data_IF_003968336454
#
_entry.id   IF_003968336454
#
_cell.length_a   1.000
_cell.length_b   1.000
_cell.length_c   1.000
_cell.angle_alpha   90.00
_cell.angle_beta   90.00
_cell.angle_gamma   90.00
#
_symmetry.space_group_name_H-M   'P 1'
#
loop_
_entity.id
_entity.type
_entity.pdbx_description
1 polymer ?
#
# COMPACT_ATOMS: atom_id res chain seq x y z
N UNK A 1 -7.50 9.64 -4.30
CA UNK A 1 -6.49 9.63 -5.37
C UNK A 1 -7.34 9.22 -6.26
N UNK A 2 -7.21 9.83 -7.65
CA UNK A 2 -7.72 8.94 -8.76
C UNK A 2 -6.65 8.27 -9.76
N UNK A 3 -7.52 7.39 -10.12
CA UNK A 3 -6.62 6.04 -11.34
C UNK A 3 -6.05 7.24 -11.89
N UNK A 4 -6.04 8.26 -12.42
CA UNK A 4 -5.32 9.18 -12.88
C UNK A 4 -3.87 8.93 -12.86
N UNK A 5 -4.25 9.94 -11.02
CA UNK A 5 -3.17 9.92 -10.09
C UNK A 5 -2.01 8.93 -9.56
N UNK A 6 -2.76 7.65 -9.48
CA UNK A 6 -2.06 6.45 -9.41
C UNK A 6 -1.11 6.45 -10.69
N UNK A 7 -1.49 6.02 -12.11
CA UNK A 7 -1.24 5.88 -13.42
C UNK A 7 0.32 6.79 -13.69
N UNK A 8 0.22 8.26 -13.21
CA UNK A 8 0.88 9.03 -13.29
C UNK A 8 2.28 8.86 -12.01
N UNK A 9 2.37 8.54 -10.74
CA UNK A 9 3.09 7.30 -9.61
C UNK A 9 3.31 6.17 -10.31
N UNK A 10 2.51 5.57 -10.90
CA UNK A 10 3.06 4.32 -11.31
C UNK A 10 4.33 4.11 -12.63
N UNK A 11 4.57 5.43 -13.19
CA UNK A 11 5.60 5.52 -14.19
C UNK A 11 6.73 6.58 -13.63
N UNK A 12 6.63 7.60 -12.65
CA UNK A 12 7.57 8.43 -12.29
C UNK A 12 7.93 8.10 -10.98
N UNK A 13 7.01 6.64 -10.21
CA UNK A 13 7.25 6.45 -8.64
C UNK A 13 7.43 7.43 -7.83
N UNK A 14 6.67 8.56 -8.12
CA UNK A 14 6.36 9.78 -7.35
C UNK A 14 4.90 10.30 -7.51
N UNK A 15 4.00 10.35 -6.91
CA UNK A 15 4.08 9.93 -5.07
C UNK A 15 4.61 8.63 -4.97
N UNK A 16 5.00 8.13 -3.87
CA UNK A 16 5.09 6.62 -3.75
C UNK A 16 3.71 5.84 -3.47
N UNK A 17 3.90 4.44 -4.55
CA UNK A 17 2.57 4.29 -4.46
C UNK A 17 2.99 3.01 -3.14
N UNK A 18 1.78 2.71 -1.94
CA UNK A 18 1.67 1.97 -0.80
C UNK A 18 0.70 0.81 -0.85
N UNK A 19 1.13 0.21 -1.30
CA UNK A 19 0.50 -1.59 -1.19
C UNK A 19 0.16 -2.12 0.24
N UNK A 20 -1.13 -2.07 0.28
CA UNK A 20 -1.10 -2.34 2.18
C UNK A 20 -1.46 -3.81 2.03
N UNK A 21 -1.50 -4.67 1.07
CA UNK A 21 -2.14 -6.11 1.02
C UNK A 21 -1.04 -6.90 1.51
N UNK A 22 -1.24 -8.56 1.79
CA UNK A 22 -0.60 -9.49 2.08
C UNK A 22 0.59 -9.59 1.02
N UNK A 23 1.77 -9.75 1.93
CA UNK A 23 2.98 -10.16 1.18
C UNK A 23 2.70 -11.00 -0.25
N UNK A 24 1.70 -11.80 -0.28
CA UNK A 24 2.01 -13.17 -1.11
C UNK A 24 1.24 -12.32 -2.48
N UNK A 25 0.17 -11.08 -1.95
CA UNK A 25 -0.66 -10.53 -2.89
C UNK A 25 0.19 -9.42 -3.66
N UNK A 26 1.06 -9.00 -3.24
CA UNK A 26 2.15 -8.02 -3.85
C UNK A 26 2.80 -8.65 -4.73
N UNK A 27 3.48 -9.77 -4.25
CA UNK A 27 4.35 -10.52 -5.51
C UNK A 27 3.45 -11.27 -6.37
N UNK A 28 2.48 -11.37 -6.35
CA UNK A 28 1.46 -11.93 -7.15
C UNK A 28 1.40 -13.70 -7.49
N UNK A 29 1.46 -14.04 -6.26
CA UNK A 29 1.37 -15.27 -6.12
C UNK A 29 -0.26 -15.71 -5.57
N UNK A 30 -0.74 -14.85 -5.13
CA UNK A 30 -2.38 -14.76 -4.91
C UNK A 30 -3.10 -13.53 -5.40
N UNK A 31 -4.19 -13.70 -5.50
CA UNK A 31 -5.08 -12.28 -5.73
C UNK A 31 -6.51 -12.90 -5.56
N UNK A 32 -7.21 -11.89 -5.34
CA UNK A 32 -9.05 -11.82 -5.32
C UNK A 32 -9.35 -11.96 -6.10
N UNK A 33 -10.91 -12.67 -6.25
CA UNK A 33 -11.31 -13.37 -7.43
C UNK A 33 -11.73 -12.22 -8.10
N UNK A 34 -12.13 -10.53 -7.53
CA UNK A 34 -12.35 -10.03 -8.17
C UNK A 34 -11.52 -8.89 -8.69
N UNK A 35 -10.43 -9.28 -8.64
CA UNK A 35 -8.96 -8.54 -9.44
C UNK A 35 -8.71 -9.58 -10.43
N UNK A 36 -8.49 -9.02 -11.78
CA UNK A 36 -8.18 -9.52 -13.20
C UNK A 36 -6.95 -10.21 -13.16
N UNK A 37 -5.99 -9.33 -12.70
CA UNK A 37 -4.77 -10.02 -12.63
C UNK A 37 -4.01 -10.14 -11.24
N UNK A 38 -2.59 -10.85 -11.13
CA UNK A 38 -1.90 -11.17 -10.40
C UNK A 38 -0.92 -9.88 -10.05
N UNK A 39 -0.27 -9.69 -9.20
CA UNK A 39 0.70 -8.81 -8.66
C UNK A 39 -0.09 -7.48 -8.19
N UNK A 40 0.82 -6.47 -8.42
CA UNK A 40 0.81 -5.62 -7.64
C UNK A 40 1.02 -3.61 -8.77
N UNK A 41 0.17 -2.62 -8.39
CA UNK A 41 0.51 -1.37 -9.11
C UNK A 41 2.36 -1.72 -9.79
N UNK A 42 2.75 -1.18 -10.43
CA UNK A 42 4.25 -0.91 -10.89
C UNK A 42 4.74 0.10 -9.64
N UNK A 43 6.18 0.18 -9.35
CA UNK A 43 6.74 1.01 -8.47
C UNK A 43 6.22 1.45 -7.05
N UNK A 44 5.26 0.26 -6.78
CA UNK A 44 4.54 0.44 -5.49
C UNK A 44 6.08 -0.77 -4.56
N UNK A 45 5.55 0.07 -3.36
CA UNK A 45 6.06 -0.29 -2.08
C UNK A 45 5.25 -1.47 -1.42
N UNK A 46 5.51 -2.31 -0.63
CA UNK A 46 4.88 -3.47 0.08
C UNK A 46 5.41 -2.70 1.78
N UNK A 47 3.61 -2.13 2.43
CA UNK A 47 3.77 -2.71 3.88
C UNK A 47 2.16 -3.54 4.17
N UNK A 48 2.43 -4.15 4.04
CA UNK A 48 1.73 -5.42 4.48
C UNK A 48 1.38 -5.49 6.22
N UNK A 49 -0.35 -6.06 6.47
CA UNK A 49 -0.68 -5.97 7.66
C UNK A 49 0.63 -6.56 8.72
N UNK A 50 0.67 -7.87 8.36
CA UNK A 50 1.92 -8.53 8.98
C UNK A 50 2.78 -7.78 9.97
N UNK A 51 3.47 -6.80 9.41
CA UNK A 51 4.17 -5.62 9.85
C UNK A 51 3.77 -4.52 10.42
N UNK A 52 2.54 -4.32 10.40
CA UNK A 52 1.64 -3.16 10.59
C UNK A 52 1.35 -3.05 11.94
N UNK A 53 1.55 -4.16 12.81
CA UNK A 53 1.17 -4.24 13.82
C UNK A 53 1.58 -5.66 14.38
N UNK A 54 1.84 -5.35 15.83
CA UNK A 54 2.02 -6.54 16.81
C UNK A 54 1.25 -6.86 17.45
N UNK A 55 1.18 -7.99 17.97
CA UNK A 55 0.12 -9.13 18.16
C UNK A 55 1.03 -9.01 20.22
N UNK A 56 0.01 -8.71 20.85
CA UNK A 56 0.03 -9.00 22.57
C UNK A 56 -1.15 -9.32 23.39
N UNK A 57 -1.02 -10.31 23.70
CA UNK A 57 -2.23 -10.36 24.57
C UNK A 57 -3.60 -10.66 24.27
N UNK A 58 -3.31 -11.34 22.72
CA UNK A 58 -4.26 -11.69 22.25
C UNK A 58 -5.17 -10.55 21.10
N UNK A 59 -4.62 -8.88 21.23
CA UNK A 59 -4.66 -7.60 20.99
C UNK A 59 -3.52 -7.40 19.81
N UNK A 60 -4.29 -6.47 18.97
CA UNK A 60 -3.19 -6.23 18.43
C UNK A 60 -2.64 -4.78 18.27
N UNK A 61 -1.83 -4.04 18.08
CA UNK A 61 -1.53 -2.77 18.42
C UNK A 61 -0.35 -2.11 17.34
N UNK A 62 -0.99 -0.60 17.30
CA UNK A 62 0.34 -0.30 16.50
C UNK A 62 1.79 0.00 16.88
N UNK A 63 2.54 -0.20 16.26
CA UNK A 63 3.86 0.76 16.79
C UNK A 63 4.20 2.15 17.11
N UNK A 64 5.26 2.04 17.39
CA UNK A 64 5.92 3.80 18.23
C UNK A 64 5.89 4.34 17.12
N UNK A 65 5.99 5.69 16.77
CA UNK A 65 6.33 6.46 15.42
C UNK A 65 8.17 5.92 15.37
N UNK A 66 8.82 5.78 16.49
CA UNK A 66 9.93 5.56 15.97
C UNK A 66 10.18 3.96 15.38
N UNK A 67 9.81 2.57 15.82
CA UNK A 67 9.32 1.47 15.22
C UNK A 67 9.00 1.76 13.46
N UNK A 68 7.71 2.76 13.63
CA UNK A 68 7.32 2.89 12.38
C UNK A 68 8.68 3.45 11.50
N UNK A 69 9.34 4.45 12.04
CA UNK A 69 10.40 4.87 11.42
C UNK A 69 11.50 4.01 10.73
N UNK A 70 11.81 3.04 11.80
CA UNK A 70 12.65 2.40 11.33
C UNK A 70 12.05 1.26 10.42
N UNK A 71 10.60 1.08 10.61
CA UNK A 71 10.29 -0.10 9.24
C UNK A 71 10.20 0.45 8.57
N UNK A 72 9.90 1.55 7.67
CA UNK A 72 10.01 2.12 6.63
C UNK A 72 11.17 2.37 6.07
N UNK A 73 12.24 2.51 6.95
CA UNK A 73 13.29 2.76 6.12
C UNK A 73 14.18 1.38 6.06
N UNK A 74 13.72 0.16 6.62
CA UNK A 74 13.89 -1.12 6.26
C UNK A 74 13.51 -1.71 5.31
N UNK A 75 12.10 -1.59 5.11
CA UNK A 75 11.28 -1.62 3.68
C UNK A 75 11.63 -0.58 2.54
N UNK A 76 12.73 0.01 2.93
CA UNK A 76 13.33 1.34 1.43
C UNK A 76 12.08 2.73 1.16
N UNK A 77 10.96 2.60 2.11
CA UNK A 77 10.01 4.02 1.89
C UNK A 77 10.87 5.01 2.85
N UNK A 78 10.59 6.05 1.96
CA UNK A 78 11.10 7.31 2.72
C UNK A 78 9.67 7.61 3.06
N UNK A 79 9.13 7.73 4.50
CA UNK A 79 7.96 7.86 4.49
C UNK A 79 7.71 9.77 4.81
N UNK A 80 8.69 10.62 4.79
CA UNK A 80 8.55 11.61 4.50
C UNK A 80 8.20 12.57 3.41
N UNK A 81 7.93 11.84 2.18
CA UNK A 81 7.80 11.87 0.39
C UNK A 81 5.92 11.78 0.35
N UNK A 82 5.20 12.49 -0.61
CA UNK A 82 4.33 12.09 -0.56
C UNK A 82 3.74 11.02 -2.00
N UNK A 83 2.51 10.24 -1.29
CA UNK A 83 2.44 9.06 -0.78
C UNK A 83 0.32 8.72 -1.38
N UNK A 84 0.61 7.31 -2.18
CA UNK A 84 -0.82 7.24 -2.12
C UNK A 84 -1.28 5.30 -1.66
N UNK A 85 -1.99 5.47 -0.93
CA UNK A 85 -1.90 4.35 -0.25
C UNK A 85 -3.25 3.07 -1.25
N UNK A 86 -3.29 2.27 -1.20
CA UNK A 86 -3.98 1.12 -1.98
C UNK A 86 -3.99 -0.36 -1.74
N UNK A 87 -5.27 -0.99 -1.51
CA UNK A 87 -5.13 -2.58 -1.43
C UNK A 87 -6.15 -3.40 -2.59
N UNK A 88 -7.07 -3.85 -2.16
CA UNK A 88 -7.93 -5.01 -3.13
C UNK A 88 -8.87 -4.07 -3.22
N UNK A 89 -9.48 -2.83 -2.21
CA UNK A 89 -10.77 -2.62 -2.45
C UNK A 89 -10.84 -1.63 -0.85
N UNK A 90 -9.79 -0.56 -1.26
CA UNK A 90 -9.53 0.44 -0.29
C UNK A 90 -9.88 -0.19 1.23
N UNK A 91 -9.98 -1.43 2.15
CA UNK A 91 -10.23 -1.58 2.92
C UNK A 91 -8.77 -1.17 4.12
N UNK A 92 -7.77 -2.42 3.69
CA UNK A 92 -6.33 -2.34 4.38
C UNK A 92 -5.88 -1.12 3.73
N UNK A 93 -6.19 -0.51 2.80
CA UNK A 93 -5.42 1.22 2.35
C UNK A 93 -5.55 2.29 3.01
N UNK A 94 -6.61 2.01 3.82
CA UNK A 94 -7.11 2.78 5.39
C UNK A 94 -5.78 2.87 6.32
N UNK A 95 -5.34 1.41 6.77
CA UNK A 95 -4.63 1.06 7.76
C UNK A 95 -3.09 1.96 7.19
N UNK A 96 -2.62 1.27 6.02
CA UNK A 96 -1.59 2.26 6.22
C UNK A 96 -1.35 3.51 5.78
N UNK A 97 -2.63 4.55 5.10
CA UNK A 97 -2.97 5.75 5.25
C UNK A 97 -3.09 6.04 6.33
N UNK A 98 -3.56 5.57 7.54
CA UNK A 98 -3.51 6.10 9.02
C UNK A 98 -1.89 6.58 9.36
N UNK A 99 -0.95 4.92 9.47
CA UNK A 99 0.10 4.97 9.81
C UNK A 99 1.28 6.06 8.73
N UNK A 100 0.93 6.05 7.99
CA UNK A 100 1.74 7.67 7.28
C UNK A 100 1.09 8.50 7.55
N UNK A 101 0.48 9.05 7.43
CA UNK A 101 -0.60 10.36 7.73
C UNK A 101 -0.60 10.85 9.44
N UNK A 102 -1.26 9.69 10.36
CA UNK A 102 -1.53 10.18 11.59
C UNK A 102 -0.33 9.83 12.35
N UNK A 103 0.31 8.30 12.36
CA UNK A 103 1.18 8.53 13.23
C UNK A 103 2.43 8.78 12.76
N UNK A 104 2.82 8.65 11.84
CA UNK A 104 4.11 9.27 10.84
C UNK A 104 3.86 10.90 10.63
N UNK A 105 2.86 11.25 10.25
CA UNK A 105 2.83 13.04 10.36
C UNK A 105 3.06 13.12 8.51
N UNK A 106 3.14 12.24 8.19
CA UNK A 106 2.81 12.81 6.34
C UNK A 106 1.31 13.68 6.37
N UNK A 107 1.59 15.00 6.11
CA UNK A 107 0.12 15.19 5.55
C UNK A 107 -0.31 15.40 3.75
N UNK A 108 1.06 14.51 2.80
CA UNK A 108 0.91 14.66 2.15
C UNK A 108 0.26 13.37 1.27
N UNK A 109 -0.38 12.53 2.36
CA UNK A 109 -0.85 10.79 1.70
C UNK A 109 -2.22 10.67 1.56
N UNK A 110 -2.61 10.45 -0.03
CA UNK A 110 -3.87 10.00 -0.13
C UNK A 110 -4.02 8.57 0.07
N UNK A 111 -5.60 8.29 -0.30
CA UNK A 111 -6.42 7.10 -0.06
C UNK A 111 -6.45 6.87 -1.67
N UNK A 112 -5.93 5.90 -2.14
CA UNK A 112 -7.34 5.31 -3.53
C UNK A 112 -8.24 3.91 -3.22
N UNK A 113 -9.13 4.76 -3.29
CA UNK A 113 -10.13 3.77 -2.47
C UNK A 113 -11.02 2.81 -3.49
N UNK A 114 -10.77 3.06 -4.89
CA UNK A 114 -11.06 2.05 -6.26
C UNK A 114 -9.98 1.14 -5.97
N UNK A 115 -8.67 1.00 -5.83
CA UNK A 115 -7.94 0.02 -5.73
C UNK A 115 -7.54 -0.54 -6.33
N UNK A 116 -7.47 -2.09 -6.30
CA UNK A 116 -6.72 -2.99 -7.40
C UNK A 116 -8.21 -3.72 -7.98
N UNK A 117 -9.60 -3.63 -7.36
CA UNK A 117 -11.00 -3.50 -7.93
C UNK A 117 -10.91 -2.88 -9.23
N UNK A 118 -10.75 -1.28 -8.79
CA UNK A 118 -11.08 -0.33 -10.21
C UNK A 118 -9.95 -0.49 -10.61
N UNK A 119 -8.82 -0.37 -10.53
CA UNK A 119 -7.27 -0.61 -11.62
C UNK A 119 -7.73 -1.50 -12.30
N UNK A 120 -7.96 -2.73 -12.04
CA UNK A 120 -7.83 -3.82 -13.03
C UNK A 120 -9.29 -3.86 -13.96
N UNK A 121 -10.59 -3.62 -12.71
CA UNK A 121 -11.42 -3.03 -14.63
C UNK A 121 -11.57 -1.91 -15.52
N UNK A 122 -10.26 -1.58 -15.34
CA UNK A 122 -9.80 -0.20 -16.06
C UNK A 122 -9.06 -1.02 -17.06
N UNK A 123 -8.62 -2.28 -16.80
CA UNK A 123 -7.82 -2.98 -17.79
C UNK A 123 -6.30 -1.98 -17.53
N UNK A 124 -5.93 -1.88 -16.70
CA UNK A 124 -4.63 -1.20 -16.04
C UNK A 124 -3.85 -2.17 -15.87
N UNK A 125 -2.20 -2.31 -16.24
CA UNK A 125 -1.45 -3.07 -15.60
C UNK A 125 -0.90 -3.52 -14.44
N UNK A 126 -0.86 -4.83 -14.25
CA UNK A 126 0.16 -5.35 -13.03
C UNK A 126 1.32 -5.88 -13.32
N UNK A 127 2.20 -5.71 -12.32
CA UNK A 127 3.88 -6.19 -12.44
C UNK A 127 3.40 -7.83 -11.18
N UNK A 128 4.21 -8.80 -11.42
CA UNK A 128 3.82 -10.01 -10.73
C UNK A 128 4.98 -10.89 -10.79
N UNK A 129 4.63 -12.40 -10.47
CA UNK A 129 5.58 -13.55 -10.54
C UNK A 129 4.71 -14.33 -11.57
N UNK A 130 3.22 -14.42 -11.42
CA UNK A 130 2.22 -14.65 -12.41
C UNK A 130 1.28 -13.52 -13.06
#
# INVERSE_FOLDING_TARGET
ASSADVEQASKSARPLLIDGRESASFYGLTKRSYVNQYGHIANAKSLPPEVMFRSTQGAQYFLTRAQYQTLTKLSGIDAAVPAISYCNSGNLASGAWFVFSELLGNSNVKLYDGSLYLWSREGRPLVGVL
#
